data_IF_190768041860
#
_entry.id   IF_190768041860
#
_cell.length_a   1.000
_cell.length_b   1.000
_cell.length_c   1.000
_cell.angle_alpha   90.00
_cell.angle_beta   90.00
_cell.angle_gamma   90.00
#
_symmetry.space_group_name_H-M   'P 1'
#
loop_
_entity.id
_entity.type
_entity.pdbx_description
1 polymer ?
#
# COMPACT_ATOMS: atom_id res chain seq x y z
N UNK A 1 -25.93 1.83 27.35
CA UNK A 1 -25.03 1.69 28.20
C UNK A 1 -24.12 0.68 27.60
N UNK A 2 -23.12 0.88 27.34
CA UNK A 2 -21.61 1.90 27.09
C UNK A 2 -20.68 1.54 26.26
N UNK A 3 -20.74 2.83 25.29
CA UNK A 3 -19.57 2.31 23.58
C UNK A 3 -18.17 2.14 24.51
N UNK A 4 -17.73 1.03 24.91
CA UNK A 4 -16.55 0.27 25.12
C UNK A 4 -15.26 1.62 24.07
N UNK A 5 -15.48 2.42 24.94
CA UNK A 5 -14.09 3.09 24.94
C UNK A 5 -13.36 2.65 24.64
N UNK A 6 -12.10 2.44 23.61
CA UNK A 6 -10.81 1.87 23.47
C UNK A 6 -10.16 3.25 24.20
N UNK A 7 -9.91 3.33 25.10
CA UNK A 7 -8.78 4.30 25.52
C UNK A 7 -6.91 4.43 25.02
N UNK A 8 -6.97 2.56 24.18
CA UNK A 8 -5.84 2.00 24.57
C UNK A 8 -4.61 2.32 23.05
N UNK A 9 -5.40 3.41 21.87
CA UNK A 9 -4.36 3.79 21.11
C UNK A 9 -4.98 5.13 19.86
N UNK A 10 -5.13 5.97 20.91
CA UNK A 10 -5.80 7.41 20.47
C UNK A 10 -4.36 8.04 19.25
N UNK A 11 -2.91 7.62 19.26
CA UNK A 11 -2.62 7.80 17.70
C UNK A 11 -2.93 7.00 16.18
N UNK A 12 -3.51 5.73 16.81
CA UNK A 12 -3.78 4.79 15.75
C UNK A 12 -5.43 4.99 15.41
N UNK A 13 -6.47 5.93 16.33
CA UNK A 13 -7.57 6.28 15.97
C UNK A 13 -7.67 7.85 15.31
N UNK A 14 -6.25 8.91 15.32
CA UNK A 14 -6.51 9.81 15.05
C UNK A 14 -5.65 9.41 13.29
N UNK A 15 -5.28 8.70 13.49
CA UNK A 15 -4.51 8.04 11.86
C UNK A 15 -5.77 8.03 10.96
N UNK A 16 -6.59 6.89 11.27
CA UNK A 16 -7.83 6.64 11.28
C UNK A 16 -9.09 7.58 10.54
N UNK A 17 -9.47 8.02 11.58
CA UNK A 17 -9.93 9.47 11.36
C UNK A 17 -9.10 10.45 10.50
N UNK A 18 -7.73 10.48 10.55
CA UNK A 18 -7.82 11.25 9.90
C UNK A 18 -7.80 10.80 7.91
N UNK A 19 -7.37 9.52 7.65
CA UNK A 19 -7.44 9.46 6.43
C UNK A 19 -8.67 8.95 6.05
N UNK A 20 -9.55 9.15 6.82
CA UNK A 20 -11.53 9.37 6.12
C UNK A 20 -11.46 10.66 6.35
N UNK A 21 -11.36 11.74 6.91
CA UNK A 21 -11.64 12.65 6.61
C UNK A 21 -10.98 13.23 5.62
N UNK A 22 -10.00 12.95 5.58
CA UNK A 22 -9.07 13.70 3.96
C UNK A 22 -9.99 13.15 2.73
N UNK A 23 -10.44 12.17 2.54
CA UNK A 23 -11.48 11.32 1.78
C UNK A 23 -12.54 11.77 1.65
N UNK A 24 -13.03 12.52 2.83
CA UNK A 24 -14.34 13.34 2.26
C UNK A 24 -14.14 14.49 2.39
N UNK A 25 -13.53 15.16 2.51
CA UNK A 25 -13.58 16.84 2.75
C UNK A 25 -11.83 17.49 1.90
N UNK A 26 -11.14 16.50 1.84
CA UNK A 26 -9.59 17.34 1.05
C UNK A 26 -8.45 17.54 2.33
N UNK A 27 -7.14 16.89 2.37
CA UNK A 27 -6.14 17.42 2.85
C UNK A 27 -6.44 18.75 3.58
N UNK A 28 -6.57 20.04 2.81
CA UNK A 28 -6.72 20.82 3.24
C UNK A 28 -7.32 21.22 4.54
N UNK A 29 -8.75 20.38 4.48
CA UNK A 29 -9.52 21.05 5.78
C UNK A 29 -8.99 19.83 7.18
N UNK A 30 -8.29 19.15 6.78
CA UNK A 30 -7.64 18.21 8.18
C UNK A 30 -6.62 19.27 8.85
N UNK A 31 -7.25 19.10 10.31
CA UNK A 31 -6.41 20.17 11.35
C UNK A 31 -6.15 19.05 12.79
N UNK A 32 -5.04 18.50 13.29
CA UNK A 32 -5.31 18.00 14.63
C UNK A 32 -6.59 18.45 15.45
N UNK A 33 -6.66 19.66 15.45
CA UNK A 33 -7.59 20.16 16.74
C UNK A 33 -9.21 19.51 16.45
N UNK A 34 -9.15 19.54 14.78
CA UNK A 34 -10.20 18.78 14.15
C UNK A 34 -10.91 17.30 14.54
N UNK A 35 -9.29 16.53 14.36
CA UNK A 35 -9.47 15.20 14.44
C UNK A 35 -9.72 14.95 16.54
N UNK A 36 -9.65 15.94 17.31
CA UNK A 36 -9.70 16.28 18.32
C UNK A 36 -11.08 15.76 18.82
N UNK A 37 -11.80 17.23 17.91
CA UNK A 37 -13.22 16.90 18.30
C UNK A 37 -13.82 15.87 17.72
N UNK A 38 -13.53 15.54 16.60
CA UNK A 38 -13.94 13.86 15.73
C UNK A 38 -13.99 12.61 16.87
N UNK A 39 -12.33 12.66 17.47
CA UNK A 39 -12.45 11.53 18.42
C UNK A 39 -12.43 11.64 19.87
N UNK A 40 -13.29 12.58 20.03
CA UNK A 40 -14.38 13.08 21.45
C UNK A 40 -12.83 13.23 22.93
N UNK A 41 -11.60 13.84 22.03
CA UNK A 41 -11.04 14.20 22.86
C UNK A 41 -10.77 15.57 23.25
N UNK A 42 -9.57 15.58 24.35
CA UNK A 42 -9.01 17.15 24.49
C UNK A 42 -8.18 17.98 23.19
N UNK A 43 -8.54 19.03 22.96
CA UNK A 43 -8.44 20.13 21.97
C UNK A 43 -6.39 19.59 21.95
N UNK A 44 -5.85 19.38 23.03
CA UNK A 44 -4.28 19.49 23.06
C UNK A 44 -3.94 17.98 23.10
N UNK A 45 -4.80 16.70 23.05
CA UNK A 45 -4.50 15.35 23.13
C UNK A 45 -4.02 14.98 21.88
N UNK A 46 -4.28 15.35 20.54
CA UNK A 46 -3.50 15.17 19.67
C UNK A 46 -2.05 15.32 19.57
N UNK A 47 -1.70 16.39 20.16
CA UNK A 47 -0.08 17.09 19.93
C UNK A 47 0.66 16.34 20.61
N UNK A 48 0.30 15.57 21.91
CA UNK A 48 0.80 14.63 22.62
C UNK A 48 1.55 13.09 21.56
N UNK A 49 0.90 12.88 20.35
CA UNK A 49 1.50 12.01 19.31
C UNK A 49 1.74 12.63 18.10
N UNK A 50 1.82 14.04 17.67
CA UNK A 50 1.96 14.61 16.66
C UNK A 50 2.19 16.05 16.77
N UNK A 51 3.33 16.73 16.73
CA UNK A 51 3.98 17.82 15.95
C UNK A 51 3.53 18.35 15.71
N UNK A 52 2.89 17.92 14.21
CA UNK A 52 2.36 18.62 13.24
C UNK A 52 1.38 18.16 12.71
N UNK A 53 0.72 18.69 11.21
CA UNK A 53 -0.35 18.04 10.22
C UNK A 53 0.95 17.35 9.56
N UNK A 54 1.90 17.76 9.24
CA UNK A 54 2.83 16.96 8.04
C UNK A 54 3.08 15.52 9.01
N UNK A 55 3.78 15.47 10.22
CA UNK A 55 4.11 14.40 10.98
C UNK A 55 2.77 13.36 11.10
N UNK A 56 2.00 13.74 11.54
CA UNK A 56 0.87 12.89 10.75
C UNK A 56 0.71 12.28 10.06
N UNK A 57 0.78 13.41 8.47
CA UNK A 57 0.34 12.39 7.99
C UNK A 57 1.17 11.69 6.87
N UNK A 58 2.47 11.78 7.26
CA UNK A 58 3.23 11.04 7.45
C UNK A 58 3.31 9.16 8.30
N UNK A 59 2.84 9.76 9.49
CA UNK A 59 2.74 8.35 9.92
C UNK A 59 1.31 7.66 9.77
N UNK A 60 0.01 8.53 9.10
CA UNK A 60 -0.67 7.99 8.13
C UNK A 60 -0.16 6.87 6.66
N UNK A 61 0.62 8.07 5.87
CA UNK A 61 1.58 7.32 4.80
C UNK A 61 1.66 5.74 5.17
N UNK A 62 2.76 5.25 6.71
CA UNK A 62 3.45 4.12 7.16
C UNK A 62 2.52 3.27 7.91
N UNK A 63 1.16 4.05 8.29
CA UNK A 63 0.36 3.14 8.81
C UNK A 63 -0.50 2.56 7.53
N UNK A 64 -0.87 2.98 6.28
CA UNK A 64 -0.98 2.22 5.12
C UNK A 64 0.22 1.33 4.69
N UNK A 65 1.79 1.45 4.82
CA UNK A 65 2.69 0.81 4.47
C UNK A 65 2.64 -0.59 5.28
N UNK A 66 2.66 -0.21 6.42
CA UNK A 66 2.36 -1.42 7.37
C UNK A 66 1.29 -2.35 6.81
N UNK A 67 0.48 -1.78 7.18
CA UNK A 67 -1.07 -3.03 6.48
C UNK A 67 -0.52 -3.96 5.33
N UNK A 68 0.03 -3.18 4.25
CA UNK A 68 -0.06 -3.60 2.82
C UNK A 68 1.27 -4.43 2.99
N UNK A 69 2.60 -4.05 3.68
CA UNK A 69 3.89 -4.85 4.42
C UNK A 69 2.90 -6.42 4.73
N UNK A 70 2.19 -6.46 5.93
CA UNK A 70 1.76 -7.67 6.49
C UNK A 70 1.25 -8.66 5.57
N UNK A 71 0.40 -7.78 4.63
CA UNK A 71 -0.66 -8.68 3.68
C UNK A 71 0.90 -9.57 2.72
N UNK A 72 1.82 -8.62 1.94
CA UNK A 72 2.72 -9.46 1.08
C UNK A 72 3.71 -9.82 1.95
N UNK A 73 3.77 -9.96 3.51
CA UNK A 73 4.71 -10.97 4.11
C UNK A 73 3.81 -12.47 4.14
N UNK A 74 2.70 -12.40 4.62
CA UNK A 74 1.72 -13.28 4.31
C UNK A 74 1.83 -14.21 3.09
N UNK A 75 1.52 -13.39 2.34
CA UNK A 75 1.53 -14.10 0.80
C UNK A 75 2.53 -14.67 0.29
N UNK A 76 3.96 -13.74 0.66
CA UNK A 76 5.22 -14.39 0.33
C UNK A 76 5.64 -16.00 1.41
N UNK A 77 4.84 -15.88 2.87
CA UNK A 77 5.18 -17.18 3.51
C UNK A 77 4.26 -18.19 3.04
N UNK A 78 2.89 -17.79 2.92
CA UNK A 78 1.86 -18.82 1.56
C UNK A 78 2.70 -19.60 0.11
N UNK A 79 3.13 -18.75 -0.53
CA UNK A 79 3.44 -19.03 -1.46
C UNK A 79 5.31 -19.33 -1.58
N UNK A 80 5.77 -19.29 -0.86
CA UNK A 80 7.22 -19.76 -1.00
C UNK A 80 7.81 -20.45 -1.30
N UNK A 81 8.60 -20.63 -2.27
CA UNK A 81 9.31 -21.57 -3.00
C UNK A 81 8.16 -22.09 -4.48
N UNK A 82 6.78 -21.49 -4.56
CA UNK A 82 5.98 -21.66 -5.70
C UNK A 82 6.72 -20.73 -6.82
N UNK A 83 6.10 -21.59 -7.98
CA UNK A 83 6.81 -20.49 -8.68
C UNK A 83 5.82 -18.96 -9.60
N UNK A 84 4.37 -19.14 -8.80
CA UNK A 84 3.86 -18.47 -9.24
C UNK A 84 3.58 -17.17 -8.06
N UNK A 85 4.66 -17.24 -7.36
CA UNK A 85 4.98 -16.13 -5.86
C UNK A 85 4.76 -14.69 -6.36
N UNK A 86 5.73 -14.31 -7.68
CA UNK A 86 5.80 -13.10 -7.79
C UNK A 86 4.16 -12.35 -8.25
N UNK A 87 3.26 -13.80 -9.07
CA UNK A 87 2.12 -13.22 -9.60
C UNK A 87 1.10 -12.76 -8.31
N UNK A 88 1.37 -13.22 -7.28
CA UNK A 88 0.33 -13.60 -6.40
C UNK A 88 0.77 -12.27 -5.24
N UNK A 89 2.39 -11.65 -5.09
CA UNK A 89 2.60 -10.70 -4.69
C UNK A 89 1.82 -9.40 -5.31
N UNK A 90 1.54 -9.70 -6.57
CA UNK A 90 1.29 -8.52 -7.38
C UNK A 90 -0.42 -8.18 -7.24
N UNK A 91 -1.01 -9.85 -6.97
CA UNK A 91 -2.55 -9.95 -6.89
C UNK A 91 -2.62 -9.29 -5.37
N UNK A 92 -1.79 -9.79 -4.51
CA UNK A 92 -2.50 -9.39 -3.16
C UNK A 92 -1.93 -7.85 -2.75
N UNK A 93 -1.13 -6.91 -3.46
CA UNK A 93 -1.05 -5.53 -3.88
C UNK A 93 -2.33 -5.10 -4.23
N UNK A 94 -2.47 -5.51 -5.40
CA UNK A 94 -3.85 -5.14 -5.88
C UNK A 94 -5.48 -5.32 -5.58
N UNK A 95 -5.37 -6.67 -4.78
CA UNK A 95 -6.78 -6.80 -4.02
C UNK A 95 -7.03 -5.60 -2.49
N UNK A 96 -5.43 -5.64 -2.02
CA UNK A 96 -5.41 -4.64 -0.66
C UNK A 96 -6.36 -3.38 -1.10
N UNK A 97 -5.77 -2.55 -1.95
CA UNK A 97 -5.95 -1.41 -2.24
C UNK A 97 -7.42 -1.17 -3.32
N UNK A 98 -7.83 -2.21 -3.68
CA UNK A 98 -9.56 -2.46 -3.96
C UNK A 98 -10.69 -2.81 -3.10
N UNK A 99 -9.93 -3.16 -1.86
CA UNK A 99 -10.71 -3.10 -0.74
C UNK A 99 -10.53 -1.91 0.41
N UNK A 100 -9.46 -1.61 -0.05
CA UNK A 100 -9.23 0.07 0.60
C UNK A 100 -8.88 1.11 -0.27
N UNK A 101 -10.21 1.36 -1.13
CA UNK A 101 -9.59 2.11 -1.99
C UNK A 101 -9.82 3.71 -1.41
N UNK A 102 -10.17 4.13 -0.35
CA UNK A 102 -9.33 5.42 0.38
C UNK A 102 -8.10 5.27 1.32
N UNK A 103 -7.30 4.64 1.03
CA UNK A 103 -5.89 4.21 1.29
C UNK A 103 -5.15 4.67 0.06
N UNK A 104 -5.57 3.86 -1.18
CA UNK A 104 -4.86 4.24 -2.69
C UNK A 104 -4.61 5.75 -2.86
N UNK A 105 -6.31 6.23 -2.88
CA UNK A 105 -6.67 7.96 -3.00
C UNK A 105 -5.76 8.36 -2.12
N UNK A 106 -5.47 8.32 -0.89
CA UNK A 106 -4.85 9.01 -0.38
C UNK A 106 -3.25 9.02 -0.02
N UNK A 107 -3.22 7.61 -0.54
CA UNK A 107 -1.33 7.72 -0.82
C UNK A 107 -0.75 8.56 -2.09
N UNK A 108 -1.70 8.06 -3.12
CA UNK A 108 -1.42 8.31 -4.51
C UNK A 108 -1.26 10.02 -4.75
N UNK A 109 -2.23 11.12 -3.73
CA UNK A 109 -2.40 12.26 -3.12
C UNK A 109 -1.03 12.78 -2.61
N UNK A 110 -0.16 11.83 -2.03
CA UNK A 110 0.71 12.47 -1.35
C UNK A 110 1.95 12.86 -2.45
N UNK A 111 2.74 13.53 -1.91
CA UNK A 111 4.28 14.37 -2.53
C UNK A 111 5.38 13.76 -1.75
N UNK A 112 5.20 13.31 -0.54
CA UNK A 112 6.52 13.23 -0.12
C UNK A 112 6.76 11.54 -0.09
N UNK A 113 5.26 10.75 -0.80
CA UNK A 113 6.07 9.23 -1.23
C UNK A 113 6.95 9.21 -2.27
N UNK A 114 8.11 8.32 -2.00
CA UNK A 114 9.34 8.13 -3.08
C UNK A 114 9.03 6.38 -3.16
N UNK A 115 9.43 6.55 -4.55
CA UNK A 115 10.09 4.64 -4.79
C UNK A 115 11.07 4.66 -5.15
N UNK A 116 11.87 3.56 -3.85
CA UNK A 116 13.25 3.55 -4.56
C UNK A 116 13.23 2.31 -5.85
N UNK A 117 13.26 2.70 -6.46
CA UNK A 117 13.92 1.86 -8.01
C UNK A 117 15.41 1.23 -8.15
N UNK A 118 16.22 1.52 -7.02
CA UNK A 118 17.07 0.75 -7.03
C UNK A 118 17.17 -0.44 -6.60
N UNK A 119 18.35 -1.30 -7.02
CA UNK A 119 18.17 -2.83 -6.30
C UNK A 119 18.68 -3.04 -5.15
N UNK A 120 19.03 -1.92 -4.24
CA UNK A 120 19.04 -1.81 -2.58
C UNK A 120 18.25 -2.44 -2.09
N UNK A 121 17.84 -3.29 -1.25
CA UNK A 121 17.26 -3.90 0.19
C UNK A 121 18.30 -3.83 1.75
N UNK A 122 17.26 -2.73 2.35
CA UNK A 122 17.49 -2.89 3.50
C UNK A 122 17.00 -3.64 4.24
N UNK A 123 17.52 -4.76 4.49
CA UNK A 123 17.48 -6.11 5.53
C UNK A 123 16.50 -5.59 6.87
N UNK A 124 16.97 -4.79 7.40
CA UNK A 124 16.49 -4.22 8.76
C UNK A 124 15.55 -3.17 8.87
N UNK A 125 15.05 -2.84 8.03
CA UNK A 125 13.85 -1.91 7.98
C UNK A 125 13.14 -2.16 6.29
N UNK A 126 13.14 -3.66 5.80
CA UNK A 126 12.19 -3.94 4.85
C UNK A 126 10.97 -3.07 4.40
N UNK A 127 10.30 -2.14 3.36
CA UNK A 127 9.22 -1.66 3.26
C UNK A 127 8.73 -2.92 2.15
N UNK A 128 7.14 -2.02 2.40
CA UNK A 128 6.04 -3.67 1.85
C UNK A 128 7.03 -3.47 -0.12
N UNK A 129 7.44 -2.41 -0.63
CA UNK A 129 7.77 -2.98 -2.21
C UNK A 129 9.39 -3.46 -1.82
N UNK A 130 9.65 -3.90 -0.78
CA UNK A 130 11.17 -4.50 -0.87
C UNK A 130 10.84 -6.08 -0.85
N UNK A 131 9.70 -6.46 -0.29
CA UNK A 131 9.27 -7.88 -0.62
C UNK A 131 8.91 -8.10 -2.03
N UNK A 132 8.46 -7.17 -2.27
CA UNK A 132 8.30 -7.77 -4.28
C UNK A 132 10.03 -7.52 -5.03
N UNK A 133 10.74 -6.24 -4.38
CA UNK A 133 12.13 -6.51 -5.64
C UNK A 133 12.77 -7.53 -5.17
N UNK A 134 12.77 -7.91 -3.82
CA UNK A 134 13.69 -9.36 -2.99
C UNK A 134 13.65 -9.79 -3.95
N UNK A 135 12.23 -10.56 -4.11
CA UNK A 135 11.84 -12.02 -5.05
C UNK A 135 11.79 -12.15 -6.46
N UNK A 136 11.48 -10.29 -7.18
CA UNK A 136 11.95 -10.58 -8.43
C UNK A 136 13.96 -10.37 -8.80
N UNK A 137 14.24 -9.88 -8.03
CA UNK A 137 15.60 -9.69 -8.05
C UNK A 137 16.23 -11.06 -8.00
N UNK A 138 15.98 -11.91 -6.47
CA UNK A 138 15.88 -13.26 -6.72
C UNK A 138 15.63 -14.43 -7.60
N UNK A 139 14.48 -14.21 -8.37
CA UNK A 139 14.14 -15.02 -9.70
C UNK A 139 14.64 -14.52 -11.01
N UNK A 140 14.89 -13.70 -10.69
CA UNK A 140 15.50 -12.89 -12.43
C UNK A 140 17.03 -12.82 -12.40
N UNK A 141 18.23 -13.31 -11.33
CA UNK A 141 19.21 -12.85 -11.29
C UNK A 141 19.51 -14.68 -11.37
N UNK A 142 18.85 -15.30 -10.59
CA UNK A 142 19.06 -17.40 -11.22
C UNK A 142 18.71 -17.77 -12.56
N UNK A 143 17.99 -16.33 -13.66
CA UNK A 143 17.67 -16.30 -14.89
C UNK A 143 18.72 -15.77 -15.37
N UNK A 144 20.07 -15.47 -15.28
CA UNK A 144 21.54 -14.69 -15.61
C UNK A 144 20.84 -13.17 -16.22
N UNK A 145 19.72 -12.77 -15.83
CA UNK A 145 19.22 -11.39 -15.97
C UNK A 145 19.94 -10.56 -15.77
N UNK A 146 20.46 -9.53 -16.80
CA UNK A 146 21.15 -8.23 -15.79
C UNK A 146 20.52 -7.51 -15.27
N UNK A 147 21.42 -6.46 -14.40
CA UNK A 147 20.73 -5.72 -13.30
C UNK A 147 20.21 -4.78 -14.13
N UNK A 148 20.41 -4.33 -15.04
CA UNK A 148 19.60 -2.87 -15.81
C UNK A 148 18.59 -3.75 -15.90
N UNK A 149 18.19 -5.17 -16.64
CA UNK A 149 17.10 -5.31 -17.03
C UNK A 149 15.86 -5.70 -16.03
N UNK A 150 16.59 -6.02 -14.90
CA UNK A 150 15.61 -6.93 -13.29
C UNK A 150 15.07 -5.12 -13.12
N UNK A 151 15.68 -4.15 -13.16
CA UNK A 151 15.41 -2.70 -12.84
C UNK A 151 14.39 -2.46 -13.92
N UNK A 152 14.05 -2.44 -15.02
CA UNK A 152 13.22 -2.21 -15.72
C UNK A 152 12.27 -3.50 -15.34
N UNK A 153 11.91 -4.42 -15.36
CA UNK A 153 11.36 -5.43 -15.09
C UNK A 153 10.10 -4.65 -13.59
N UNK A 154 11.16 -4.84 -12.57
CA UNK A 154 10.77 -4.23 -11.54
C UNK A 154 9.67 -2.76 -11.52
N UNK A 155 9.86 -1.74 -12.37
CA UNK A 155 9.52 -0.75 -12.63
C UNK A 155 8.12 -1.51 -13.68
N UNK A 156 8.00 -2.09 -14.52
CA UNK A 156 7.13 -2.56 -15.16
C UNK A 156 5.84 -3.33 -15.00
N UNK A 157 6.57 -3.87 -13.69
CA UNK A 157 5.67 -4.78 -12.74
C UNK A 157 4.87 -3.93 -11.99
N UNK A 158 5.52 -2.45 -11.43
CA UNK A 158 5.21 -1.59 -10.53
C UNK A 158 3.84 -0.97 -11.25
N UNK A 159 4.64 -0.46 -12.46
CA UNK A 159 3.56 0.54 -13.56
C UNK A 159 2.54 -0.68 -13.92
N UNK A 160 2.38 -2.02 -13.67
CA UNK A 160 1.20 -2.83 -14.02
C UNK A 160 -0.01 -2.63 -12.51
N UNK A 161 0.81 -3.23 -11.72
CA UNK A 161 -0.22 -3.41 -10.40
C UNK A 161 -0.41 -1.89 -10.24
N UNK A 162 0.13 -0.88 -10.11
CA UNK A 162 -0.77 0.71 -9.60
C UNK A 162 -1.37 1.32 -10.70
N UNK A 163 -1.37 0.53 -12.33
CA UNK A 163 -2.24 1.25 -13.17
C UNK A 163 -3.19 0.32 -13.20
N UNK A 164 -3.23 -0.78 -12.37
CA UNK A 164 -4.34 -1.98 -12.03
C UNK A 164 -5.32 -1.15 -11.41
N UNK A 165 -4.89 -0.45 -9.84
CA UNK A 165 -5.42 0.25 -9.32
C UNK A 165 -6.26 0.89 -9.35
N UNK A 166 -5.68 2.03 -10.07
CA UNK A 166 -6.23 3.34 -10.53
C UNK A 166 -7.21 2.78 -11.89
N UNK A 167 -6.64 1.57 -12.79
CA UNK A 167 -8.15 1.90 -14.03
C UNK A 167 -9.24 1.53 -13.02
N UNK A 168 -9.03 0.48 -12.24
CA UNK A 168 -10.10 -0.43 -11.60
C UNK A 168 -10.81 0.71 -10.91
N UNK A 169 -10.38 1.48 -10.43
CA UNK A 169 -11.13 3.06 -9.17
C UNK A 169 -11.60 3.44 -10.47
N UNK A 170 -11.39 3.73 -11.78
CA UNK A 170 -12.10 4.56 -12.36
C UNK A 170 -12.78 3.96 -13.17
N UNK A 171 -12.70 2.99 -13.09
CA UNK A 171 -14.02 1.58 -13.84
C UNK A 171 -15.31 1.78 -12.90
N UNK A 172 -16.98 2.39 -13.71
CA UNK A 172 -18.43 1.56 -13.19
C UNK A 172 -18.15 0.54 -12.31
N UNK A 173 -18.55 0.43 -11.10
CA UNK A 173 -18.58 -0.70 -10.52
C UNK A 173 -19.43 -2.09 -11.19
N UNK A 174 -19.90 -1.70 -12.15
CA UNK A 174 -20.52 -2.85 -13.15
C UNK A 174 -19.67 -3.59 -14.17
N UNK A 175 -18.55 -3.17 -14.73
CA UNK A 175 -17.94 -3.93 -15.37
C UNK A 175 -17.34 -5.25 -15.94
N UNK A 176 -17.17 -5.63 -14.34
CA UNK A 176 -16.62 -6.64 -14.04
C UNK A 176 -17.23 -7.78 -12.98
N UNK A 177 -17.93 -8.63 -12.76
CA UNK A 177 -18.34 -9.28 -11.04
C UNK A 177 -17.17 -10.34 -10.90
N UNK A 178 -16.40 -10.61 -11.25
CA UNK A 178 -14.78 -10.54 -10.68
C UNK A 178 -13.52 -10.74 -11.04
N UNK A 179 -13.31 -9.19 -10.43
CA UNK A 179 -11.56 -8.86 -10.37
C UNK A 179 -10.69 -9.46 -9.91
N UNK A 180 -11.19 -10.51 -8.71
CA UNK A 180 -10.07 -11.31 -8.05
C UNK A 180 -9.53 -12.47 -8.68
N UNK A 181 -10.02 -12.67 -9.53
CA UNK A 181 -9.36 -14.30 -10.73
C UNK A 181 -8.86 -13.04 -12.16
N UNK A 182 -9.75 -11.96 -12.57
CA UNK A 182 -9.64 -11.59 -13.60
C UNK A 182 -7.63 -10.55 -13.74
N UNK A 183 -7.33 -9.99 -12.29
CA UNK A 183 -6.32 -9.96 -11.90
C UNK A 183 -5.08 -10.60 -12.29
N UNK A 184 -5.54 -11.78 -11.60
CA UNK A 184 -4.54 -12.83 -11.98
C UNK A 184 -3.91 -13.45 -13.09
N UNK A 185 -5.37 -13.01 -14.05
CA UNK A 185 -5.34 -13.66 -15.19
C UNK A 185 -4.16 -12.71 -15.98
N UNK A 186 -4.73 -11.34 -15.77
CA UNK A 186 -3.60 -10.11 -16.11
C UNK A 186 -2.58 -10.32 -15.99
N UNK A 187 -2.25 -10.38 -14.67
CA UNK A 187 -1.13 -10.41 -14.18
C UNK A 187 0.22 -11.40 -15.03
N UNK A 188 -0.78 -12.48 -15.15
CA UNK A 188 -0.33 -13.64 -16.22
C UNK A 188 0.15 -13.59 -17.22
N UNK A 189 -0.79 -12.81 -17.88
CA UNK A 189 -1.01 -12.40 -19.23
C UNK A 189 -0.01 -11.24 -19.80
N UNK A 190 0.76 -10.76 -18.83
CA UNK A 190 1.70 -9.77 -18.68
C UNK A 190 3.09 -10.43 -19.08
N UNK A 191 3.77 -10.33 -19.82
CA UNK A 191 4.73 -10.98 -20.50
C UNK A 191 6.37 -9.89 -18.79
N UNK A 192 5.39 -9.57 -18.36
CA UNK A 192 6.73 -9.04 -16.94
C UNK A 192 7.00 -10.14 -16.49
N UNK A 193 6.35 -10.67 -15.95
CA UNK A 193 6.23 -11.97 -15.05
C UNK A 193 7.19 -13.46 -15.86
N UNK A 194 6.33 -13.30 -17.10
CA UNK A 194 7.34 -14.63 -17.77
C UNK A 194 8.39 -14.88 -18.73
N UNK A 195 8.95 -15.57 -19.03
CA UNK A 195 10.49 -15.32 -19.55
C UNK A 195 10.41 -16.65 -20.43
N UNK A 196 10.59 -16.21 -22.38
CA UNK A 196 11.27 -16.92 -22.96
C UNK A 196 12.43 -16.48 -23.22
#
# INVERSE_FOLDING_TARGET
>A
MEKSYHHGNLKEELIKKGIELINEVGEEKLSLRKLAIICGVSNSAPYTHFKSKDELLKEMSFYIFDLLKLELENTRKKYKNKENLLEMLGKTYVIFFLKNPKYYYFLSSRKDVEIDLSLKIDNNNMTALDILKEEAINKFSKLGISNEDIQNKILAMWSLVAGLVSIINMTSKNYIENWEDKIEEIIKASFITYYK
#
